data_IF_769428665734
#
_entry.id   IF_769428665734
#
_cell.length_a   1.000
_cell.length_b   1.000
_cell.length_c   1.000
_cell.angle_alpha   90.00
_cell.angle_beta   90.00
_cell.angle_gamma   90.00
#
_symmetry.space_group_name_H-M   'P 1'
#
loop_
_entity.id
_entity.type
_entity.pdbx_description
1 polymer ?
#
# COMPACT_ATOMS: atom_id res chain seq x y z
N UNK A 1 16.03 40.52 -0.75
CA UNK A 1 14.40 40.99 -0.68
C UNK A 1 13.92 40.04 -2.29
N UNK A 2 13.60 38.62 -1.49
CA UNK A 2 13.82 36.87 -2.08
C UNK A 2 11.75 37.19 -2.04
N UNK A 3 10.71 37.42 -2.93
CA UNK A 3 9.43 36.89 -2.90
C UNK A 3 9.46 35.74 -2.62
N UNK A 4 8.32 35.40 -1.47
CA UNK A 4 7.69 33.98 -1.34
C UNK A 4 6.92 33.82 -0.46
N UNK A 5 5.88 34.67 -1.57
CA UNK A 5 4.11 34.45 -1.24
C UNK A 5 3.66 34.59 -2.61
N UNK A 6 3.42 33.06 -3.19
CA UNK A 6 2.86 32.82 -4.34
C UNK A 6 2.02 31.26 -3.84
N UNK A 7 0.98 31.17 -2.71
CA UNK A 7 0.40 30.26 -2.10
C UNK A 7 -0.38 29.05 -3.52
N UNK A 8 -0.51 29.59 -4.75
CA UNK A 8 -0.81 28.66 -5.76
C UNK A 8 -0.27 27.89 -6.30
N UNK A 9 1.17 28.39 -6.51
CA UNK A 9 2.22 27.33 -6.90
C UNK A 9 2.62 26.35 -5.53
N UNK A 10 2.52 26.46 -4.81
CA UNK A 10 2.33 25.11 -3.79
C UNK A 10 1.32 24.18 -3.72
N UNK A 11 0.01 25.01 -3.91
CA UNK A 11 -1.17 24.07 -4.20
C UNK A 11 -0.69 23.18 -5.72
N UNK A 12 -0.77 23.68 -6.25
CA UNK A 12 -0.20 22.76 -7.95
C UNK A 12 0.38 21.67 -7.78
N UNK A 13 1.70 21.84 -7.32
CA UNK A 13 2.64 20.83 -7.40
C UNK A 13 1.92 19.68 -6.29
N UNK A 14 1.46 19.98 -5.31
CA UNK A 14 0.31 19.18 -4.30
C UNK A 14 -0.59 18.51 -4.96
N UNK A 15 -1.22 18.92 -6.10
CA UNK A 15 -2.42 18.69 -7.02
C UNK A 15 -1.49 17.47 -7.86
N UNK A 16 -0.48 18.43 -8.58
CA UNK A 16 -0.48 17.39 -9.52
C UNK A 16 0.38 15.81 -8.86
N UNK A 17 1.20 16.07 -7.56
CA UNK A 17 1.86 14.80 -6.87
C UNK A 17 0.68 13.74 -6.80
N UNK A 18 -0.84 14.45 -6.08
CA UNK A 18 -1.43 13.59 -6.14
C UNK A 18 -1.90 12.75 -7.25
N UNK A 19 -2.35 13.77 -8.16
CA UNK A 19 -2.96 12.80 -9.46
C UNK A 19 -2.02 11.98 -9.95
N UNK A 20 -0.39 12.52 -10.45
CA UNK A 20 0.60 11.29 -11.02
C UNK A 20 0.33 10.13 -10.23
N UNK A 21 0.49 10.40 -8.87
CA UNK A 21 0.19 9.05 -7.52
C UNK A 21 -0.57 7.93 -8.21
N UNK A 22 -1.88 9.17 -8.08
CA UNK A 22 -3.21 7.86 -8.67
C UNK A 22 -3.26 7.41 -9.86
N UNK A 23 -3.09 8.39 -11.04
CA UNK A 23 -2.53 7.73 -12.07
C UNK A 23 -1.70 6.69 -12.51
N UNK A 24 -0.40 6.59 -11.55
CA UNK A 24 0.66 5.59 -11.77
C UNK A 24 -0.13 4.39 -11.05
N UNK A 25 -0.77 4.31 -9.50
CA UNK A 25 -1.62 3.40 -9.08
C UNK A 25 -2.57 2.67 -9.95
N UNK A 26 -3.18 3.41 -10.83
CA UNK A 26 -4.53 3.15 -11.54
C UNK A 26 -3.82 2.29 -12.98
N UNK A 27 -2.75 2.54 -13.67
CA UNK A 27 -1.77 2.26 -14.52
C UNK A 27 -1.30 0.96 -14.01
N UNK A 28 -0.49 0.92 -13.08
CA UNK A 28 -0.26 -0.71 -11.94
C UNK A 28 -1.70 -1.78 -11.80
N UNK A 29 -2.60 -0.68 -11.55
CA UNK A 29 -3.72 -2.08 -11.19
C UNK A 29 -3.90 -2.48 -13.01
N UNK A 30 -3.76 -1.70 -14.10
CA UNK A 30 -4.22 -1.92 -15.62
C UNK A 30 -2.98 -2.84 -15.96
N UNK A 31 -1.72 -2.79 -15.97
CA UNK A 31 -1.03 -3.42 -16.58
C UNK A 31 -0.58 -4.53 -15.41
N UNK A 32 -0.90 -5.02 -14.09
CA UNK A 32 -1.05 -6.24 -13.87
C UNK A 32 -2.36 -6.74 -14.00
N UNK A 33 -3.40 -6.17 -14.25
CA UNK A 33 -4.30 -7.05 -15.03
C UNK A 33 -4.32 -7.70 -16.31
N UNK A 34 -3.13 -6.96 -16.80
CA UNK A 34 -3.44 -6.85 -18.73
C UNK A 34 -2.12 -8.16 -18.79
N UNK A 35 -0.66 -7.78 -17.90
CA UNK A 35 0.22 -8.75 -18.26
C UNK A 35 0.42 -9.67 -17.27
N UNK A 36 -0.07 -9.99 -15.97
CA UNK A 36 -0.28 -11.12 -15.15
C UNK A 36 -0.80 -12.67 -15.49
N UNK A 37 -0.53 -13.29 -15.73
CA UNK A 37 -1.35 -14.81 -15.77
C UNK A 37 -1.73 -15.09 -14.17
N UNK A 38 -3.22 -15.45 -14.40
CA UNK A 38 -4.30 -15.66 -13.13
C UNK A 38 -3.53 -16.80 -12.36
N UNK A 39 -2.49 -17.94 -12.82
CA UNK A 39 -1.56 -18.74 -11.86
C UNK A 39 -0.73 -17.95 -11.14
N UNK A 40 -0.09 -16.99 -11.60
CA UNK A 40 1.10 -16.52 -11.03
C UNK A 40 0.62 -15.38 -9.67
N UNK A 41 -0.30 -14.81 -9.93
CA UNK A 41 -1.32 -14.26 -8.49
C UNK A 41 -0.99 -15.30 -7.38
N UNK A 42 -1.88 -16.66 -7.72
CA UNK A 42 -1.77 -18.16 -6.60
C UNK A 42 -0.48 -18.25 -5.90
N UNK A 43 0.67 -18.64 -6.92
CA UNK A 43 2.32 -18.70 -6.77
C UNK A 43 2.54 -17.74 -5.82
N UNK A 44 2.25 -16.22 -6.20
CA UNK A 44 2.74 -15.02 -4.52
C UNK A 44 2.25 -15.63 -3.58
N UNK A 45 0.72 -15.70 -3.47
CA UNK A 45 0.31 -16.17 -2.58
C UNK A 45 0.38 -17.22 -0.96
N UNK A 46 0.89 -18.28 -2.71
CA UNK A 46 1.72 -19.39 -1.55
C UNK A 46 2.79 -19.20 -1.16
N UNK A 47 3.89 -17.97 -1.58
CA UNK A 47 4.79 -18.49 -1.47
C UNK A 47 4.80 -17.67 0.25
N UNK A 48 3.87 -16.27 0.05
CA UNK A 48 4.04 -15.06 1.25
C UNK A 48 3.10 -16.23 2.31
N UNK A 49 2.75 -17.09 2.19
CA UNK A 49 1.73 -17.45 3.41
C UNK A 49 2.77 -18.96 3.83
N UNK A 50 3.67 -18.98 3.58
CA UNK A 50 5.04 -20.28 3.49
C UNK A 50 5.60 -18.87 4.11
N UNK A 51 6.47 -17.47 3.91
CA UNK A 51 7.35 -17.02 4.62
C UNK A 51 6.75 -16.36 5.79
N UNK A 52 5.30 -15.99 5.75
CA UNK A 52 4.34 -15.99 6.80
C UNK A 52 4.79 -16.91 7.79
N UNK A 53 4.42 -17.84 7.67
CA UNK A 53 4.49 -19.18 8.80
C UNK A 53 6.07 -19.04 9.37
N UNK A 54 7.03 -19.48 8.34
CA UNK A 54 8.24 -19.05 9.08
C UNK A 54 8.64 -18.35 9.37
N UNK A 55 7.60 -17.13 9.62
CA UNK A 55 8.71 -15.92 10.40
C UNK A 55 7.42 -15.38 11.44
N UNK A 56 5.98 -16.11 11.44
CA UNK A 56 5.88 -15.89 12.94
C UNK A 56 4.75 -16.94 13.24
N UNK A 57 5.13 -18.17 12.87
CA UNK A 57 4.53 -19.43 13.44
C UNK A 57 2.88 -19.54 12.63
N UNK A 58 2.43 -20.66 12.71
CA UNK A 58 1.00 -21.26 12.12
C UNK A 58 -0.26 -20.21 12.46
N UNK A 59 0.24 -20.48 13.54
CA UNK A 59 -1.43 -20.15 14.10
C UNK A 59 -1.40 -18.32 13.90
N UNK A 60 -0.41 -17.37 14.13
CA UNK A 60 -0.17 -16.03 13.90
C UNK A 60 -0.70 -15.77 12.47
N UNK A 61 0.16 -16.58 11.63
CA UNK A 61 0.10 -16.53 10.02
C UNK A 61 -1.51 -16.89 9.49
N UNK A 62 -1.86 -17.68 10.03
CA UNK A 62 -3.59 -17.92 9.82
C UNK A 62 -4.37 -17.06 10.46
N UNK A 63 -4.40 -16.03 11.40
CA UNK A 63 -4.78 -14.94 12.11
C UNK A 63 -5.07 -13.62 11.02
N UNK A 64 -3.97 -13.75 10.61
CA UNK A 64 -3.90 -12.61 9.51
C UNK A 64 -4.44 -12.60 8.11
N UNK A 65 -4.14 -14.09 7.59
CA UNK A 65 -4.88 -14.80 6.57
C UNK A 65 -6.82 -14.37 6.86
N UNK A 66 -7.13 -14.87 8.13
CA UNK A 66 -8.19 -15.32 8.34
C UNK A 66 -8.85 -13.52 8.13
N UNK A 67 -8.56 -12.28 8.61
CA UNK A 67 -8.52 -10.87 8.73
C UNK A 67 -8.81 -10.78 7.37
N UNK A 68 -7.59 -10.72 6.80
CA UNK A 68 -7.31 -10.26 5.42
C UNK A 68 -8.83 -10.87 4.38
N UNK A 69 -8.70 -12.10 4.62
CA UNK A 69 -9.95 -12.72 3.69
C UNK A 69 -11.01 -11.81 4.14
N UNK A 70 -11.57 -11.61 5.48
CA UNK A 70 -13.07 -10.93 6.27
C UNK A 70 -12.88 -9.54 5.19
N UNK A 71 -12.31 -8.88 5.91
CA UNK A 71 -12.19 -7.71 4.91
C UNK A 71 -12.30 -7.77 3.43
N UNK A 72 -11.90 -8.79 2.68
CA UNK A 72 -12.17 -8.73 1.15
C UNK A 72 -13.32 -9.23 1.11
N UNK A 73 -13.78 -10.54 2.09
CA UNK A 73 -15.42 -11.12 1.80
C UNK A 73 -16.43 -9.63 2.34
N UNK A 74 -16.35 -9.14 3.36
CA UNK A 74 -17.06 -8.29 3.86
C UNK A 74 -16.82 -6.76 2.73
N UNK A 75 -16.11 -6.38 2.06
CA UNK A 75 -15.92 -4.87 1.51
C UNK A 75 -16.14 -5.40 0.55
N UNK A 76 -16.55 -6.15 -0.67
CA UNK A 76 -16.67 -6.76 -1.87
C UNK A 76 -17.80 -7.72 -2.14
N UNK A 77 -17.41 -9.03 -1.77
CA UNK A 77 -18.34 -9.83 -1.51
C UNK A 77 -19.93 -9.81 -1.14
N UNK A 78 -19.85 -9.17 0.22
CA UNK A 78 -20.76 -9.16 1.08
C UNK A 78 -21.81 -8.07 0.86
N UNK A 79 -21.07 -6.73 -0.01
CA UNK A 79 -21.80 -5.59 -0.63
C UNK A 79 -21.92 -5.69 -2.05
N UNK A 80 -21.84 -6.79 -2.53
CA UNK A 80 -22.47 -7.41 -3.97
C UNK A 80 -21.47 -6.81 -5.01
N UNK A 81 -20.31 -5.98 -4.85
CA UNK A 81 -19.65 -5.13 -5.63
C UNK A 81 -19.17 -6.32 -6.48
N UNK A 82 -18.36 -6.86 -5.86
CA UNK A 82 -17.25 -7.82 -6.70
C UNK A 82 -18.48 -9.34 -7.44
N UNK A 83 -19.54 -9.31 -7.22
CA UNK A 83 -20.62 -10.79 -7.95
C UNK A 83 -21.27 -9.59 -8.62
N UNK A 84 -21.35 -8.01 -8.67
CA UNK A 84 -22.27 -7.52 -9.54
C UNK A 84 -21.50 -7.25 -10.86
N UNK A 85 -19.92 -6.80 -10.80
CA UNK A 85 -18.84 -6.49 -11.63
C UNK A 85 -18.72 -8.48 -12.35
N UNK A 86 -18.67 -9.20 -11.62
CA UNK A 86 -18.89 -10.54 -12.07
C UNK A 86 -20.36 -10.76 -13.34
N UNK A 87 -21.33 -10.66 -12.80
CA UNK A 87 -22.32 -10.59 -13.82
C UNK A 87 -22.25 -9.71 -14.81
N UNK A 88 -22.22 -7.71 -14.88
CA UNK A 88 -21.55 -7.06 -16.11
C UNK A 88 -21.06 -8.06 -17.13
N UNK A 89 -20.04 -8.63 -16.61
CA UNK A 89 -19.00 -9.44 -17.51
C UNK A 89 -18.83 -11.00 -17.47
N UNK A 90 -19.79 -11.53 -16.79
CA UNK A 90 -20.16 -12.77 -17.09
C UNK A 90 -21.76 -13.17 -17.54
N UNK A 91 -22.19 -12.51 -18.84
CA UNK A 91 -23.03 -13.61 -19.59
C UNK A 91 -21.94 -15.27 -19.99
N UNK A 92 -22.05 -15.84 -19.31
CA UNK A 92 -21.43 -17.24 -19.87
C UNK A 92 -22.20 -17.58 -21.05
N UNK A 93 -22.26 -18.77 -22.26
CA UNK A 93 -22.89 -19.29 -22.70
C UNK A 93 -24.29 -19.67 -22.02
N UNK A 94 -25.36 -19.50 -22.40
CA UNK A 94 -26.79 -19.78 -21.49
C UNK A 94 -26.81 -19.03 -20.29
N UNK A 95 -25.90 -18.04 -19.74
CA UNK A 95 -26.43 -16.75 -19.06
C UNK A 95 -27.08 -15.78 -19.25
N UNK A 96 -28.87 -15.77 -19.48
CA UNK A 96 -28.97 -14.34 -19.91
C UNK A 96 -28.75 -13.34 -18.65
N UNK A 97 -27.96 -12.17 -19.28
CA UNK A 97 -27.53 -11.04 -18.58
C UNK A 97 -28.92 -10.01 -19.12
N UNK A 98 -29.75 -9.85 -18.27
CA UNK A 98 -30.62 -8.54 -18.72
C UNK A 98 -30.36 -7.41 -19.09
N UNK A 99 -29.19 -7.49 -19.30
CA UNK A 99 -28.41 -6.10 -20.14
C UNK A 99 -27.74 -6.05 -21.09
N UNK A 100 -28.08 -6.93 -21.81
CA UNK A 100 -27.70 -7.37 -23.95
C UNK A 100 -26.23 -7.30 -23.91
N UNK A 101 -25.40 -7.79 -22.90
CA UNK A 101 -24.07 -8.34 -22.98
C UNK A 101 -23.72 -10.10 -23.35
N UNK A 102 -24.87 -10.25 -23.84
CA UNK A 102 -24.82 -12.11 -23.64
C UNK A 102 -23.86 -12.31 -25.15
N UNK A 103 -24.24 -11.63 -26.10
CA UNK A 103 -23.00 -11.41 -27.12
C UNK A 103 -21.33 -11.50 -27.00
N UNK A 104 -20.77 -10.99 -25.52
CA UNK A 104 -19.92 -10.18 -25.88
C UNK A 104 -19.43 -12.47 -24.65
N UNK A 105 -20.50 -13.14 -24.21
CA UNK A 105 -20.33 -14.36 -23.47
C UNK A 105 -20.04 -15.07 -24.74
N UNK A 106 -20.61 -15.18 -25.19
CA UNK A 106 -20.33 -16.12 -26.98
C UNK A 106 -18.99 -15.62 -27.67
N UNK A 107 -18.14 -14.79 -27.35
CA UNK A 107 -17.13 -14.50 -27.77
C UNK A 107 -15.78 -15.68 -27.07
N UNK A 108 -14.58 -15.71 -28.32
CA UNK A 108 -13.52 -16.40 -27.91
C UNK A 108 -12.60 -14.99 -26.37
N UNK A 109 -12.41 -14.46 -26.46
CA UNK A 109 -12.04 -12.95 -25.96
C UNK A 109 -12.82 -13.03 -24.20
N UNK A 110 -14.05 -13.66 -23.93
CA UNK A 110 -14.99 -13.90 -22.51
C UNK A 110 -13.42 -14.41 -21.56
N UNK A 111 -13.13 -15.81 -22.36
CA UNK A 111 -12.49 -16.02 -21.10
C UNK A 111 -11.18 -15.25 -20.74
N UNK A 112 -10.60 -14.61 -21.16
CA UNK A 112 -9.60 -13.52 -21.42
C UNK A 112 -9.99 -12.94 -20.17
N UNK A 113 -11.05 -12.11 -20.53
CA UNK A 113 -11.88 -10.91 -19.95
C UNK A 113 -12.15 -10.89 -18.02
N UNK A 114 -12.79 -12.61 -18.32
CA UNK A 114 -12.76 -13.45 -16.84
C UNK A 114 -11.76 -13.53 -16.14
N UNK A 115 -10.64 -13.76 -16.73
CA UNK A 115 -9.81 -14.03 -15.71
C UNK A 115 -8.77 -12.56 -15.66
N UNK A 116 -9.16 -11.66 -16.20
CA UNK A 116 -8.71 -10.29 -15.67
C UNK A 116 -9.77 -9.95 -14.38
N UNK A 117 -11.06 -10.39 -14.74
CA UNK A 117 -11.52 -9.69 -13.36
C UNK A 117 -10.87 -10.48 -11.93
N UNK A 118 -10.29 -12.08 -12.56
CA UNK A 118 -10.29 -12.61 -11.20
C UNK A 118 -8.85 -12.04 -10.78
N UNK A 119 -7.56 -11.91 -11.66
CA UNK A 119 -6.56 -11.20 -11.35
C UNK A 119 -6.96 -10.15 -10.27
N UNK A 120 -8.05 -8.97 -11.07
CA UNK A 120 -7.83 -7.49 -10.23
C UNK A 120 -8.53 -8.00 -9.04
N UNK A 121 -9.58 -8.48 -8.76
CA UNK A 121 -10.08 -9.09 -7.58
C UNK A 121 -9.02 -9.35 -6.51
N UNK A 122 -8.49 -10.57 -6.93
CA UNK A 122 -7.05 -11.11 -6.18
C UNK A 122 -6.03 -10.28 -6.03
N UNK A 123 -5.75 -9.15 -6.89
CA UNK A 123 -4.86 -8.27 -6.06
C UNK A 123 -5.31 -7.56 -4.76
N UNK A 124 -7.00 -7.27 -4.60
CA UNK A 124 -7.64 -6.73 -3.89
C UNK A 124 -7.56 -7.21 -2.57
N UNK A 125 -7.46 -8.77 -2.65
CA UNK A 125 -7.89 -9.94 -2.23
C UNK A 125 -6.49 -9.77 -1.33
N UNK A 126 -5.51 -9.86 -2.12
CA UNK A 126 -3.61 -9.42 -1.26
C UNK A 126 -3.63 -8.87 -1.02
N UNK A 127 -3.90 -7.11 -1.35
CA UNK A 127 -3.81 -5.96 -0.87
C UNK A 127 -4.07 -5.90 0.44
N UNK A 128 -5.07 -6.23 1.43
CA UNK A 128 -6.07 -6.35 2.31
C UNK A 128 -5.42 -7.58 3.15
N UNK A 129 -4.89 -8.55 2.61
CA UNK A 129 -4.06 -9.46 3.62
C UNK A 129 -2.63 -8.95 3.88
N UNK A 130 -2.33 -8.00 2.70
CA UNK A 130 -0.89 -7.48 3.38
C UNK A 130 -1.29 -6.12 4.12
N UNK A 131 -2.27 -5.29 4.06
CA UNK A 131 -2.91 -4.62 5.13
C UNK A 131 -3.00 -5.14 6.32
N UNK A 132 -3.41 -6.19 6.36
CA UNK A 132 -3.68 -6.84 7.48
C UNK A 132 -2.26 -7.60 8.27
N UNK A 133 -1.31 -7.67 7.74
CA UNK A 133 0.10 -8.14 8.14
C UNK A 133 0.39 -6.78 8.53
N UNK A 134 0.15 -6.13 8.38
CA UNK A 134 0.93 -4.40 8.15
C UNK A 134 0.52 -4.04 9.83
N UNK A 135 -1.19 -3.98 10.03
CA UNK A 135 -1.81 -3.51 10.93
C UNK A 135 -1.59 -4.81 12.38
N UNK A 136 -0.92 -6.25 11.87
CA UNK A 136 -0.61 -7.44 12.52
C UNK A 136 0.39 -6.71 13.69
N UNK A 137 1.52 -6.19 13.37
CA UNK A 137 2.79 -5.70 13.81
C UNK A 137 2.68 -3.91 13.72
N UNK A 138 1.32 -3.38 14.03
CA UNK A 138 0.94 -2.37 14.63
C UNK A 138 1.57 -1.88 15.82
N UNK A 139 1.58 -2.80 16.40
CA UNK A 139 2.24 -2.91 18.26
C UNK A 139 3.53 -2.40 18.64
N UNK A 140 4.03 -3.09 17.73
CA UNK A 140 5.47 -2.85 17.63
C UNK A 140 5.88 -1.31 16.60
N UNK A 141 5.71 -0.97 15.70
CA UNK A 141 5.51 0.17 15.02
C UNK A 141 5.21 1.10 16.19
N UNK A 142 4.48 1.29 16.87
CA UNK A 142 3.94 2.26 18.08
C UNK A 142 5.04 2.11 19.07
N UNK A 143 5.63 0.73 19.46
CA UNK A 143 6.41 0.96 20.66
C UNK A 143 8.04 1.57 19.97
N UNK A 144 8.68 1.57 19.02
CA UNK A 144 9.64 1.66 18.19
C UNK A 144 9.47 3.29 18.06
N UNK A 145 8.44 3.77 17.23
CA UNK A 145 8.26 4.96 17.13
C UNK A 145 7.85 5.94 18.42
N UNK A 146 7.87 5.19 19.57
CA UNK A 146 7.89 6.09 21.24
C UNK A 146 8.89 6.11 21.56
N UNK A 147 9.99 5.07 21.29
CA UNK A 147 11.28 5.46 21.64
C UNK A 147 12.08 6.74 21.03
N UNK A 148 11.64 6.36 19.46
CA UNK A 148 12.98 7.00 18.50
C UNK A 148 12.41 8.71 18.36
N UNK A 149 10.96 8.95 18.73
CA UNK A 149 10.56 10.53 19.29
C UNK A 149 10.99 10.62 20.20
N UNK A 150 10.93 9.81 21.14
CA UNK A 150 12.03 10.72 22.58
C UNK A 150 12.97 10.75 22.75
N UNK A 151 13.86 9.92 21.93
CA UNK A 151 15.19 10.28 21.62
C UNK A 151 15.63 11.43 20.90
N UNK A 152 14.83 11.45 19.59
CA UNK A 152 14.44 12.69 18.99
C UNK A 152 14.53 14.02 19.16
N UNK A 153 13.58 14.33 19.95
CA UNK A 153 13.16 15.09 20.95
C UNK A 153 14.13 15.83 21.75
N UNK A 154 14.66 14.60 22.45
CA UNK A 154 15.67 14.39 23.59
C UNK A 154 17.14 15.47 22.76
N UNK A 155 17.51 14.89 21.52
CA UNK A 155 18.34 15.16 20.73
C UNK A 155 18.08 16.41 20.48
N UNK A 156 17.03 16.96 19.35
CA UNK A 156 16.28 18.54 19.49
C UNK A 156 16.73 19.93 20.87
N UNK A 157 16.53 18.88 22.23
CA UNK A 157 16.71 19.60 23.22
C UNK A 157 17.65 20.05 23.22
N UNK A 158 18.50 19.11 23.53
CA UNK A 158 20.36 19.27 23.55
C UNK A 158 20.72 20.38 22.46
N UNK A 159 20.25 20.16 21.24
CA UNK A 159 20.79 20.76 19.93
C UNK A 159 20.07 22.79 20.40
N UNK A 160 19.61 22.47 20.95
CA UNK A 160 18.80 23.52 21.30
C UNK A 160 19.61 25.03 22.34
N UNK A 161 20.08 24.00 23.28
CA UNK A 161 20.83 25.06 24.19
C UNK A 161 22.55 24.66 23.69
N UNK A 162 22.70 23.87 22.77
CA UNK A 162 23.98 24.29 22.02
C UNK A 162 24.07 25.13 20.65
N UNK A 163 25.45 25.05 20.87
CA UNK A 163 25.53 26.55 19.65
C UNK A 163 25.22 25.71 17.84
N UNK A 164 24.60 23.93 18.08
CA UNK A 164 24.97 23.30 16.56
C UNK A 164 23.86 23.61 15.60
N UNK A 165 23.68 23.75 14.71
CA UNK A 165 22.40 24.42 13.50
C UNK A 165 21.76 23.38 13.04
N UNK A 166 20.83 23.25 13.02
CA UNK A 166 20.18 22.14 12.60
C UNK A 166 20.25 22.07 11.30
N UNK A 167 20.22 21.00 10.75
CA UNK A 167 20.29 21.09 8.90
C UNK A 167 19.03 21.01 8.06
N UNK A 168 19.03 22.15 6.88
CA UNK A 168 17.75 21.89 6.76
C UNK A 168 17.42 21.05 6.03
N UNK A 169 18.79 20.99 4.93
CA UNK A 169 18.63 19.32 3.96
C UNK A 169 18.42 18.01 4.69
N UNK A 170 18.81 17.87 5.89
CA UNK A 170 18.55 16.50 6.81
C UNK A 170 17.02 16.44 6.98
N UNK A 171 16.33 17.64 7.49
CA UNK A 171 15.28 17.29 7.43
C UNK A 171 14.38 17.37 6.22
N UNK A 172 14.76 18.39 5.21
CA UNK A 172 13.49 18.03 4.01
C UNK A 172 13.98 16.35 3.38
N UNK A 173 15.46 15.94 2.94
CA UNK A 173 15.68 14.60 2.22
C UNK A 173 14.88 13.92 3.79
N UNK A 174 14.81 13.39 4.64
CA UNK A 174 14.61 12.92 5.82
C UNK A 174 12.41 12.90 5.46
N UNK A 175 11.51 14.17 4.89
CA UNK A 175 10.17 14.03 5.04
C UNK A 175 10.16 13.44 3.12
N UNK A 176 11.41 13.29 2.24
CA UNK A 176 10.99 12.95 1.11
C UNK A 176 11.03 11.34 1.38
N UNK A 177 11.92 11.24 1.99
CA UNK A 177 12.32 9.54 2.05
C UNK A 177 11.19 9.18 2.56
N UNK A 178 10.57 9.75 3.68
CA UNK A 178 9.26 9.13 4.30
C UNK A 178 7.83 8.88 3.48
N UNK A 179 7.81 10.21 2.77
CA UNK A 179 6.60 9.88 1.80
C UNK A 179 6.62 9.42 0.73
N UNK A 180 8.15 8.97 -0.09
CA UNK A 180 8.54 7.82 -1.23
C UNK A 180 8.61 6.63 -0.68
N UNK A 181 8.96 6.72 0.36
CA UNK A 181 8.48 5.12 1.57
C UNK A 181 7.32 4.62 1.44
N UNK A 182 6.27 5.67 2.40
CA UNK A 182 4.63 5.09 1.98
C UNK A 182 4.21 4.86 0.94
N UNK A 183 4.95 5.66 -0.25
CA UNK A 183 4.14 5.69 -1.36
C UNK A 183 4.34 4.29 -1.99
N UNK A 184 5.65 3.67 -2.33
CA UNK A 184 6.35 2.17 -2.33
C UNK A 184 5.57 1.41 -1.58
N UNK A 185 5.29 1.70 -0.26
CA UNK A 185 4.31 0.32 0.14
C UNK A 185 3.37 0.20 0.04
N UNK A 186 2.94 1.51 -0.25
CA UNK A 186 1.08 1.25 -1.07
C UNK A 186 1.17 0.86 -2.77
N UNK A 187 2.05 0.86 -3.27
CA UNK A 187 2.04 0.30 -4.46
C UNK A 187 2.67 -1.12 -4.38
N UNK A 188 3.33 -1.13 -3.53
CA UNK A 188 3.67 -2.77 -3.14
C UNK A 188 3.05 -3.77 -2.27
N UNK A 189 1.39 -3.34 -1.89
CA UNK A 189 0.48 -3.70 -1.67
C UNK A 189 -0.53 -4.46 -2.83
N UNK A 190 -0.66 -3.96 -3.79
CA UNK A 190 -1.06 -4.43 -5.01
C UNK A 190 0.09 -4.90 -6.03
N UNK A 191 1.47 -4.75 -5.73
CA UNK A 191 2.76 -5.59 -6.57
C UNK A 191 2.51 -6.84 -6.87
N UNK A 192 2.68 -7.47 -7.75
CA UNK A 192 2.48 -9.34 -7.79
C UNK A 192 3.78 -9.80 -7.39
N UNK A 193 4.59 -9.29 -6.84
CA UNK A 193 5.60 -10.01 -6.22
C UNK A 193 5.88 -10.35 -4.65
N UNK A 194 6.19 -11.39 -4.38
CA UNK A 194 5.95 -12.07 -2.87
C UNK A 194 6.78 -10.89 -2.44
N UNK A 195 6.22 -10.72 -1.29
CA UNK A 195 6.77 -9.82 -0.41
C UNK A 195 7.15 -10.62 1.09
N UNK A 196 8.57 -10.14 1.81
CA UNK A 196 9.21 -11.30 2.85
C UNK A 196 8.02 -10.72 4.10
N UNK A 197 7.35 -11.48 5.14
CA UNK A 197 6.74 -11.14 6.27
C UNK A 197 7.91 -10.58 7.02
N UNK A 198 9.36 -10.35 7.17
CA UNK A 198 10.29 -9.38 7.87
C UNK A 198 10.51 -8.07 7.34
N UNK A 199 9.62 -7.97 5.99
CA UNK A 199 9.75 -6.41 5.02
C UNK A 199 8.94 -5.53 6.27
N UNK A 200 7.99 -5.60 6.95
CA UNK A 200 7.27 -4.87 7.78
C UNK A 200 8.29 -4.40 9.16
N UNK A 201 8.74 -5.23 9.61
CA UNK A 201 9.58 -4.54 10.45
C UNK A 201 10.86 -4.12 10.60
N UNK A 202 11.32 -3.98 9.08
CA UNK A 202 12.30 -3.18 8.87
C UNK A 202 12.00 -1.88 8.44
N UNK A 203 10.48 -1.98 7.73
CA UNK A 203 9.88 -0.72 7.16
C UNK A 203 9.28 -0.25 8.32
N UNK A 204 9.00 -0.50 9.82
CA UNK A 204 9.20 0.38 11.06
C UNK A 204 10.11 0.86 11.53
N UNK A 205 11.82 0.14 11.35
CA UNK A 205 12.82 0.56 12.12
C UNK A 205 12.94 2.34 10.72
N UNK A 206 12.83 1.82 9.50
CA UNK A 206 13.46 2.96 9.13
C UNK A 206 12.48 4.04 9.10
N UNK A 207 11.34 3.85 9.30
CA UNK A 207 10.04 5.19 9.15
C UNK A 207 10.40 5.48 10.65
N UNK A 208 10.92 4.83 11.50
CA UNK A 208 11.28 5.51 13.15
C UNK A 208 12.37 6.37 12.94
N UNK A 209 13.52 5.60 12.16
CA UNK A 209 14.60 6.81 11.85
C UNK A 209 14.34 7.75 11.29
N UNK A 210 13.98 8.11 10.33
CA UNK A 210 13.06 9.03 9.09
C UNK A 210 12.50 10.39 10.14
N UNK A 211 11.73 9.38 10.84
CA UNK A 211 10.71 10.15 11.77
C UNK A 211 11.64 11.21 13.23
N UNK A 212 12.78 10.47 13.40
CA UNK A 212 13.92 10.98 14.73
C UNK A 212 14.88 11.92 13.73
N UNK A 213 14.67 11.78 12.62
CA UNK A 213 15.90 12.69 11.71
C UNK A 213 15.15 13.77 11.68
N UNK A 214 13.52 13.79 11.55
CA UNK A 214 13.11 14.76 10.86
C UNK A 214 12.61 15.96 11.89
N UNK A 215 12.35 15.48 13.17
CA UNK A 215 12.47 15.84 14.61
C UNK A 215 13.56 16.40 15.01
N UNK A 216 14.26 15.79 14.69
CA UNK A 216 15.82 16.37 15.27
C UNK A 216 16.40 17.52 14.36
N UNK A 217 16.06 17.42 13.67
CA UNK A 217 16.30 18.82 12.39
C UNK A 217 15.52 19.65 12.35
N UNK A 218 14.25 19.60 12.88
CA UNK A 218 13.11 20.62 13.30
C UNK A 218 13.78 22.09 13.22
N UNK A 219 13.28 23.04 11.98
CA UNK A 219 13.45 24.56 12.70
C UNK A 219 13.17 24.91 13.71
N UNK A 220 14.14 25.80 14.91
CA UNK A 220 13.81 26.75 15.76
C UNK A 220 12.50 27.55 15.04
N UNK A 221 11.24 27.08 15.47
CA UNK A 221 10.74 28.41 15.72
C UNK A 221 10.73 29.48 16.91
N UNK A 222 11.02 30.45 16.65
CA UNK A 222 11.74 31.73 18.09
C UNK A 222 10.42 32.20 18.06
#
# INVERSE_FOLDING_TARGET
>A
MWDSQNPREGRGVWLWTVTSTVLIFLLELVLFASFVPSDWARTVTQTEQRWLVAAQGAESAHAIQVRGWRWHDTLFNASGIAPWTYRLVATGPGVQSGQGLEQLGESPIWGWLRGRLDVIWGAFAQALQRLALLLAWWPFLALVLVATVGDGWLRRRIRQYGFVYASPLAHHTALWVLLTLWISVGLLLFAPIPIPALAVPVLAVITALCVDLVLTNAQKRL
#
